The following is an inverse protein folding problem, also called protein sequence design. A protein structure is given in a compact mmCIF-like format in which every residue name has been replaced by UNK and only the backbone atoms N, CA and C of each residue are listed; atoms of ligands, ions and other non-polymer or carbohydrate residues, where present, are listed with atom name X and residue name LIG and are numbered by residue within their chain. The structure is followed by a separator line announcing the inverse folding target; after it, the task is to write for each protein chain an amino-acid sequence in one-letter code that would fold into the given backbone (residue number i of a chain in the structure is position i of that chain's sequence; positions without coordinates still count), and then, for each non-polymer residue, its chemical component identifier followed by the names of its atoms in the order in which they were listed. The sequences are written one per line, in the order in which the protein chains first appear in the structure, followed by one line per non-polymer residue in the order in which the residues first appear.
data_IF_777749098084
#
_entry.id   IF_777749098084
#
_cell.length_a   1.000
_cell.length_b   1.000
_cell.length_c   1.000
_cell.angle_alpha   90.00
_cell.angle_beta   90.00
_cell.angle_gamma   90.00
#
_symmetry.space_group_name_H-M   'P 1'
#
loop_
_entity.id
_entity.type
_entity.pdbx_description
1 polymer ?
#
# COMPACT_ATOMS: atom_id res chain seq x y z
N UNK A 1 13.17 -16.64 23.58
CA UNK A 1 14.35 -15.69 23.40
C UNK A 1 13.70 -15.07 22.15
N UNK A 2 13.68 -14.21 21.22
CA UNK A 2 13.59 -14.17 20.41
C UNK A 2 15.21 -14.51 19.41
N UNK A 3 14.72 -15.19 18.53
CA UNK A 3 15.78 -15.36 17.31
C UNK A 3 16.22 -14.22 16.57
N UNK A 4 17.60 -14.40 16.73
CA UNK A 4 18.76 -13.49 15.72
C UNK A 4 17.99 -13.55 14.65
N UNK A 5 17.88 -12.32 13.96
CA UNK A 5 17.93 -12.35 12.02
C UNK A 5 18.84 -13.30 11.81
N UNK A 6 18.64 -13.38 10.51
CA UNK A 6 19.91 -14.55 9.57
C UNK A 6 21.00 -13.90 9.32
N UNK A 7 21.02 -12.57 9.08
CA UNK A 7 22.09 -11.78 8.94
C UNK A 7 23.23 -11.06 9.73
N UNK A 8 22.87 -10.90 11.13
CA UNK A 8 22.94 -10.28 12.31
C UNK A 8 23.77 -12.03 13.46
N UNK A 9 25.02 -11.88 13.43
CA UNK A 9 25.56 -12.89 14.57
C UNK A 9 25.01 -12.46 16.16
N UNK A 10 24.96 -14.05 16.36
CA UNK A 10 24.48 -14.74 17.84
C UNK A 10 25.29 -13.45 18.37
N UNK A 11 26.19 -13.29 18.75
CA UNK A 11 27.11 -12.68 20.15
C UNK A 11 27.01 -11.17 19.83
N UNK A 12 26.31 -10.77 18.33
CA UNK A 12 26.31 -9.17 17.76
C UNK A 12 24.49 -9.12 18.57
N UNK A 13 23.61 -9.76 18.55
CA UNK A 13 22.56 -9.70 18.86
C UNK A 13 22.05 -10.10 20.47
N UNK A 14 23.11 -11.13 21.08
CA UNK A 14 23.11 -10.82 22.67
C UNK A 14 23.39 -9.52 22.83
N UNK A 15 24.38 -9.35 22.61
CA UNK A 15 24.67 -7.74 23.37
C UNK A 15 23.76 -7.09 22.77
N UNK A 16 23.03 -6.54 22.00
CA UNK A 16 22.27 -5.40 21.70
C UNK A 16 20.83 -5.83 22.37
N UNK A 17 20.13 -7.49 23.06
CA UNK A 17 19.34 -7.37 23.43
C UNK A 17 19.83 -7.31 25.05
N UNK A 18 20.82 -7.65 25.86
CA UNK A 18 21.55 -6.74 27.49
C UNK A 18 21.53 -5.68 27.22
N UNK A 19 21.60 -4.68 26.05
CA UNK A 19 22.16 -3.79 25.81
C UNK A 19 20.34 -2.77 26.09
N UNK A 20 19.57 -3.40 25.69
CA UNK A 20 17.83 -3.01 25.30
C UNK A 20 17.43 -3.42 27.14
N UNK A 21 17.81 -4.42 27.60
CA UNK A 21 17.84 -4.61 29.03
C UNK A 21 18.01 -4.22 29.97
N UNK A 22 19.75 -3.43 29.70
CA UNK A 22 19.92 -2.10 30.73
C UNK A 22 18.98 -0.95 31.17
N UNK A 23 19.11 -0.91 32.90
CA UNK A 23 18.19 -0.01 33.16
C UNK A 23 18.67 1.56 32.79
N UNK A 24 19.57 1.71 32.78
CA UNK A 24 20.26 2.78 32.04
C UNK A 24 19.52 3.45 30.61
N UNK A 25 19.48 1.98 29.52
CA UNK A 25 18.70 2.13 28.44
C UNK A 25 17.15 2.39 28.51
N UNK A 26 16.73 2.03 29.63
CA UNK A 26 14.78 1.69 30.18
C UNK A 26 14.84 3.08 30.89
N UNK A 27 16.02 3.75 31.52
CA UNK A 27 16.14 5.14 32.35
C UNK A 27 16.13 6.41 31.22
N UNK A 28 16.59 5.94 30.22
CA UNK A 28 16.58 7.23 29.02
C UNK A 28 15.30 6.67 27.97
N UNK A 29 14.45 6.04 28.03
CA UNK A 29 12.99 5.42 27.32
C UNK A 29 11.92 6.26 28.39
N UNK A 30 12.52 6.12 29.78
CA UNK A 30 11.52 6.49 31.14
C UNK A 30 11.14 8.30 31.05
N UNK A 31 12.22 9.21 30.00
CA UNK A 31 12.02 10.44 29.91
C UNK A 31 10.21 10.71 29.14
N UNK A 32 9.29 11.38 29.74
CA UNK A 32 8.20 11.71 29.34
C UNK A 32 8.15 12.27 27.94
N UNK A 33 7.14 11.97 27.08
CA UNK A 33 7.23 12.26 25.43
C UNK A 33 7.68 13.16 24.94
N UNK A 34 7.27 14.69 25.98
CA UNK A 34 7.94 16.21 25.86
C UNK A 34 9.56 15.98 25.67
N UNK A 35 10.33 15.42 26.66
CA UNK A 35 11.64 15.23 26.76
C UNK A 35 12.52 14.55 25.81
N UNK A 36 11.70 13.71 24.92
CA UNK A 36 12.21 12.48 23.70
C UNK A 36 11.45 13.48 22.41
N UNK A 37 10.24 14.40 22.13
CA UNK A 37 10.58 15.46 21.52
C UNK A 37 11.64 16.64 21.46
N UNK A 38 12.18 17.03 22.70
CA UNK A 38 13.25 17.81 22.67
C UNK A 38 14.44 17.39 22.28
N UNK A 39 14.63 15.96 23.02
CA UNK A 39 16.21 15.49 22.13
C UNK A 39 15.88 14.64 20.85
N UNK A 40 14.91 14.88 19.87
CA UNK A 40 15.08 14.50 18.86
C UNK A 40 14.80 15.48 17.61
N UNK A 41 14.44 16.79 18.33
CA UNK A 41 14.72 18.27 17.21
C UNK A 41 15.52 18.99 17.85
N UNK A 42 16.29 18.60 18.70
CA UNK A 42 18.14 19.61 19.06
C UNK A 42 19.47 18.46 18.61
N UNK A 43 20.11 19.55 17.85
CA UNK A 43 21.18 18.25 17.22
C UNK A 43 21.65 17.91 18.43
N UNK A 44 22.94 16.84 18.35
CA UNK A 44 23.87 16.77 18.79
C UNK A 44 24.43 16.93 20.11
N UNK A 45 24.67 17.98 20.41
CA UNK A 45 24.87 19.05 21.68
C UNK A 45 24.44 19.94 22.10
N UNK A 46 22.94 19.35 22.08
CA UNK A 46 21.32 19.22 22.67
C UNK A 46 21.19 21.56 22.92
N UNK A 47 21.96 22.38 21.63
CA UNK A 47 21.80 23.76 22.40
C UNK A 47 21.42 24.20 20.93
N UNK A 48 20.96 23.71 19.96
CA UNK A 48 20.60 24.39 19.15
C UNK A 48 18.99 23.30 18.41
N UNK A 49 17.61 24.16 17.96
CA UNK A 49 16.42 23.65 17.71
C UNK A 49 17.02 23.32 16.01
N UNK A 50 16.27 22.28 15.85
CA UNK A 50 16.37 21.34 13.87
C UNK A 50 15.52 23.10 13.44
N UNK A 51 14.86 23.73 14.08
CA UNK A 51 14.23 24.84 13.24
C UNK A 51 13.34 25.29 14.75
N UNK A 52 12.68 26.79 14.03
CA UNK A 52 12.53 27.81 15.50
C UNK A 52 11.28 27.37 16.02
N UNK A 53 10.02 26.87 14.95
CA UNK A 53 9.18 26.10 14.49
C UNK A 53 8.92 24.83 16.02
N UNK A 54 10.56 23.79 16.03
CA UNK A 54 10.66 23.18 16.64
C UNK A 54 10.69 23.42 18.53
N UNK A 55 11.25 25.03 19.00
CA UNK A 55 11.16 25.48 20.01
C UNK A 55 9.92 26.05 20.35
N UNK A 56 8.99 26.40 19.21
CA UNK A 56 8.14 26.63 19.79
C UNK A 56 6.93 25.88 20.50
N UNK A 57 6.73 24.83 19.22
CA UNK A 57 5.90 23.51 19.97
C UNK A 57 6.16 22.87 21.10
N UNK A 58 8.09 22.91 21.41
CA UNK A 58 8.63 22.44 22.84
C UNK A 58 7.77 23.05 23.98
N UNK A 59 7.95 24.86 23.89
CA UNK A 59 7.97 25.61 25.13
C UNK A 59 6.11 25.83 24.46
N UNK A 60 5.58 25.29 24.35
CA UNK A 60 4.03 24.76 24.03
C UNK A 60 3.64 23.89 25.00
N UNK A 61 4.37 22.69 24.72
CA UNK A 61 4.04 21.54 25.63
C UNK A 61 4.69 22.01 27.30
N UNK A 62 5.50 22.55 27.43
CA UNK A 62 6.08 22.71 28.54
C UNK A 62 4.95 23.82 29.28
N UNK A 63 4.35 24.63 28.68
CA UNK A 63 3.22 25.49 29.62
C UNK A 63 2.06 24.60 29.87
N UNK A 64 1.70 23.88 28.74
CA UNK A 64 0.08 22.95 29.03
C UNK A 64 0.24 21.90 30.14
N UNK A 65 1.82 21.27 30.02
CA UNK A 65 2.11 20.53 30.83
C UNK A 65 2.15 20.83 32.70
N UNK A 66 2.74 21.74 32.67
CA UNK A 66 2.54 22.99 34.07
C UNK A 66 1.37 23.27 34.58
N UNK A 67 0.52 23.63 33.59
CA UNK A 67 -1.01 23.96 33.89
C UNK A 67 -1.88 22.59 34.19
N UNK A 68 -1.00 21.21 33.79
CA UNK A 68 -2.03 19.96 34.29
C UNK A 68 -2.31 19.52 35.66
N UNK A 69 -3.29 19.19 36.05
CA UNK A 69 -3.63 18.65 37.61
C UNK A 69 -2.42 17.94 37.94
N UNK A 70 -1.66 18.10 39.43
CA UNK A 70 -0.78 16.82 39.66
C UNK A 70 -1.37 15.84 40.21
N UNK A 71 -2.62 15.59 40.11
CA UNK A 71 -3.52 14.13 40.63
C UNK A 71 -3.17 12.88 39.25
N UNK A 72 -3.10 13.36 38.23
CA UNK A 72 -2.57 12.40 37.36
C UNK A 72 -1.61 12.02 36.81
N UNK A 73 -0.91 10.87 36.39
CA UNK A 73 0.11 10.10 36.02
C UNK A 73 0.96 11.36 35.29
N UNK A 74 2.15 11.60 35.48
CA UNK A 74 3.21 12.49 35.03
C UNK A 74 3.30 11.75 33.36
N UNK A 75 3.17 10.17 33.13
CA UNK A 75 3.18 10.19 31.59
C UNK A 75 2.02 10.48 30.78
N UNK A 76 0.85 9.78 31.59
CA UNK A 76 -0.34 10.22 30.44
C UNK A 76 -0.62 11.89 30.37
N UNK A 77 -0.91 12.75 31.26
CA UNK A 77 -0.80 13.95 31.05
C UNK A 77 0.60 14.42 29.75
N UNK A 78 1.51 14.23 30.02
CA UNK A 78 2.87 14.67 28.72
C UNK A 78 2.52 13.98 27.62
N UNK A 79 1.49 12.32 27.62
CA UNK A 79 1.24 12.06 26.34
C UNK A 79 -0.41 12.92 25.71
N UNK A 80 -1.02 13.13 26.73
CA UNK A 80 -2.09 13.95 26.09
C UNK A 80 -1.76 15.53 25.66
N UNK A 81 -1.13 16.31 26.21
CA UNK A 81 0.02 17.59 25.97
C UNK A 81 0.24 17.21 24.65
N UNK A 82 1.20 16.40 24.62
CA UNK A 82 1.71 16.49 23.39
C UNK A 82 0.92 15.77 21.96
N UNK A 83 -0.11 15.22 22.34
CA UNK A 83 -1.30 15.18 21.00
C UNK A 83 -2.37 16.32 21.16
N UNK A 84 -2.27 17.04 21.68
CA UNK A 84 -3.15 18.72 21.65
C UNK A 84 -2.04 19.47 20.70
N UNK A 85 -0.28 19.64 21.28
CA UNK A 85 0.26 20.44 20.39
C UNK A 85 0.69 19.90 18.88
N UNK A 86 0.86 18.56 19.18
CA UNK A 86 1.06 17.95 17.40
C UNK A 86 0.18 17.44 16.38
N UNK A 87 -1.80 17.88 17.03
CA UNK A 87 -2.62 17.22 16.49
C UNK A 87 -2.86 15.57 16.65
N UNK A 88 -4.33 15.21 16.19
CA UNK A 88 -4.75 14.19 16.31
C UNK A 88 -4.10 12.94 15.47
N UNK A 89 -3.38 13.10 14.41
CA UNK A 89 -2.23 12.72 13.88
C UNK A 89 -1.45 11.63 14.50
N UNK A 90 -1.12 12.06 15.85
CA UNK A 90 0.14 11.12 16.44
C UNK A 90 -0.35 9.84 16.88
N UNK A 91 -0.36 8.66 15.39
CA UNK A 91 0.06 7.74 15.63
C UNK A 91 1.30 6.91 15.52
N UNK A 92 2.40 8.15 15.51
CA UNK A 92 3.81 8.05 15.46
C UNK A 92 4.17 7.25 17.05
N UNK A 93 3.27 7.09 18.29
CA UNK A 93 3.16 6.65 19.37
C UNK A 93 3.45 5.46 19.28
N UNK A 94 2.69 4.56 17.99
CA UNK A 94 2.94 3.31 17.87
C UNK A 94 4.24 2.45 18.04
N UNK A 95 5.58 3.57 17.74
CA UNK A 95 6.83 2.72 17.85
C UNK A 95 7.58 3.30 18.28
N UNK A 96 7.43 3.95 19.77
CA UNK A 96 8.03 4.79 20.61
C UNK A 96 8.43 3.73 21.83
N UNK A 97 8.81 2.42 21.98
CA UNK A 97 9.16 1.68 22.78
C UNK A 97 8.00 1.07 23.39
N UNK A 98 7.18 1.99 23.92
CA UNK A 98 6.40 1.55 25.05
C UNK A 98 4.91 0.81 24.85
N UNK A 99 4.06 1.49 23.27
CA UNK A 99 3.12 0.43 22.77
C UNK A 99 3.37 -0.76 22.95
N UNK A 100 2.87 -1.72 23.67
CA UNK A 100 2.38 -2.53 23.39
C UNK A 100 1.66 -3.20 21.92
N UNK A 101 2.12 -3.67 21.08
CA UNK A 101 1.48 -3.60 19.36
C UNK A 101 0.05 -4.27 20.47
N UNK A 102 -0.68 -3.81 20.44
CA UNK A 102 -2.14 -4.73 20.24
C UNK A 102 -2.49 -5.07 18.68
N UNK A 103 -1.66 -6.64 19.19
CA UNK A 103 -2.30 -7.46 17.79
C UNK A 103 -3.55 -7.10 17.40
N UNK A 104 -4.01 -6.36 16.27
CA UNK A 104 -5.12 -5.81 15.50
C UNK A 104 -5.82 -7.36 16.11
N UNK A 105 -7.26 -7.39 16.77
CA UNK A 105 -7.89 -8.34 17.04
C UNK A 105 -8.21 -9.03 16.03
N UNK A 106 -7.83 -10.25 16.20
CA UNK A 106 -7.81 -11.57 15.11
C UNK A 106 -9.18 -11.15 14.07
N UNK A 107 -10.24 -10.97 14.67
CA UNK A 107 -11.66 -10.13 13.70
C UNK A 107 -11.59 -9.17 13.28
N UNK A 108 -10.99 -8.06 13.68
CA UNK A 108 -10.76 -6.87 12.32
C UNK A 108 -9.63 -7.26 11.28
N UNK A 109 -8.45 -7.85 11.26
CA UNK A 109 -7.99 -8.01 10.42
C UNK A 109 -8.76 -9.68 9.35
N UNK A 110 -9.43 -10.30 9.74
CA UNK A 110 -10.08 -11.26 9.54
C UNK A 110 -11.35 -10.56 8.31
N UNK A 111 -11.96 -9.42 8.98
CA UNK A 111 -12.61 -8.99 8.04
C UNK A 111 -12.10 -8.11 6.93
N UNK A 112 -11.22 -7.44 7.20
CA UNK A 112 -10.62 -6.89 5.82
C UNK A 112 -10.03 -7.94 5.19
N UNK A 113 -9.28 -8.53 5.44
CA UNK A 113 -8.88 -10.05 4.45
C UNK A 113 -9.69 -10.79 3.86
N UNK A 114 -11.16 -10.93 4.15
CA UNK A 114 -12.23 -11.51 4.06
C UNK A 114 -12.73 -10.77 2.54
N UNK A 115 -13.03 -9.56 3.14
CA UNK A 115 -13.40 -8.41 2.17
C UNK A 115 -13.00 -8.80 1.07
N UNK A 116 -11.23 -8.07 1.63
CA UNK A 116 -10.31 -8.09 0.20
C UNK A 116 -10.30 -9.16 -0.38
N UNK A 117 -9.94 -9.98 -0.40
CA UNK A 117 -10.57 -11.76 -0.84
C UNK A 117 -11.55 -11.66 -1.40
N UNK A 118 -12.96 -11.64 -1.18
CA UNK A 118 -14.19 -11.26 -2.15
C UNK A 118 -13.98 -10.67 -3.43
N UNK A 119 -13.49 -9.41 -2.76
CA UNK A 119 -13.23 -8.35 -4.03
C UNK A 119 -12.51 -8.96 -5.18
N UNK A 120 -11.24 -9.32 -4.56
CA UNK A 120 -10.33 -10.00 -5.57
C UNK A 120 -10.81 -11.07 -6.58
N UNK A 121 -11.59 -12.25 -5.71
CA UNK A 121 -12.61 -13.20 -6.31
C UNK A 121 -13.33 -12.52 -7.54
N UNK A 122 -14.09 -11.58 -6.83
CA UNK A 122 -15.25 -11.07 -8.04
C UNK A 122 -14.83 -10.35 -9.46
N UNK A 123 -13.54 -9.37 -9.10
CA UNK A 123 -12.69 -9.20 -10.18
C UNK A 123 -11.84 -10.36 -11.32
N UNK A 124 -11.59 -10.85 -10.71
CA UNK A 124 -11.09 -12.38 -11.67
C UNK A 124 -12.18 -13.00 -12.04
N UNK A 125 -13.34 -13.12 -11.69
CA UNK A 125 -14.16 -13.75 -12.35
C UNK A 125 -15.00 -12.68 -13.67
N UNK A 126 -15.06 -11.58 -13.06
CA UNK A 126 -15.39 -10.22 -14.34
C UNK A 126 -14.78 -10.11 -15.22
N UNK A 127 -13.32 -10.48 -14.84
CA UNK A 127 -12.42 -10.52 -15.83
C UNK A 127 -12.33 -11.81 -16.96
N UNK A 128 -12.64 -12.94 -16.47
CA UNK A 128 -12.65 -13.93 -17.00
C UNK A 128 -13.92 -13.75 -17.91
N UNK A 129 -14.94 -13.28 -17.53
CA UNK A 129 -16.23 -12.80 -18.41
C UNK A 129 -16.15 -12.32 -19.51
N UNK A 130 -15.25 -11.41 -19.47
CA UNK A 130 -15.09 -10.43 -20.24
C UNK A 130 -13.98 -11.10 -21.46
N UNK A 131 -12.76 -11.89 -20.77
CA UNK A 131 -12.24 -12.43 -22.11
C UNK A 131 -12.58 -13.69 -22.55
N UNK A 132 -13.90 -14.33 -21.95
CA UNK A 132 -14.61 -15.26 -23.19
C UNK A 132 -15.06 -14.53 -24.22
N UNK A 133 -16.28 -13.47 -23.57
CA UNK A 133 -17.10 -12.44 -24.70
C UNK A 133 -15.71 -12.35 -25.63
N UNK A 134 -14.35 -11.41 -25.23
CA UNK A 134 -13.68 -11.41 -26.33
C UNK A 134 -13.07 -12.41 -27.38
N UNK A 135 -12.85 -13.28 -27.31
CA UNK A 135 -12.64 -15.00 -27.62
C UNK A 135 -13.67 -15.13 -28.35
N UNK A 136 -14.79 -14.96 -27.75
CA UNK A 136 -16.61 -15.55 -28.98
C UNK A 136 -16.68 -14.50 -29.95
N UNK A 137 -16.05 -12.94 -29.91
CA UNK A 137 -16.18 -12.18 -30.72
C UNK A 137 -15.08 -12.06 -31.82
N UNK A 138 -14.06 -12.79 -31.47
CA UNK A 138 -12.95 -12.71 -32.06
C UNK A 138 -13.33 -14.25 -33.13
N UNK A 139 -13.75 -15.26 -32.80
CA UNK A 139 -14.42 -16.31 -33.35
C UNK A 139 -15.19 -16.18 -34.29
N UNK A 140 -16.33 -15.41 -34.18
CA UNK A 140 -17.45 -14.99 -35.05
C UNK A 140 -16.74 -13.88 -35.84
N UNK A 141 -15.76 -13.13 -35.85
CA UNK A 141 -15.33 -12.58 -36.84
C UNK A 141 -14.10 -12.67 -37.69
N UNK A 142 -13.66 -14.28 -37.58
CA UNK A 142 -12.72 -14.79 -38.21
C UNK A 142 -13.71 -15.66 -39.08
N UNK A 143 -15.02 -16.25 -38.65
CA UNK A 143 -16.07 -16.59 -39.37
C UNK A 143 -16.68 -15.86 -40.51
N UNK A 144 -17.16 -14.73 -39.98
CA UNK A 144 -17.27 -13.53 -41.03
C UNK A 144 -16.26 -13.41 -42.26
N UNK A 145 -14.75 -13.62 -41.54
CA UNK A 145 -13.70 -13.05 -42.68
C UNK A 145 -13.91 -14.11 -44.12
N UNK A 146 -14.06 -15.53 -43.43
CA UNK A 146 -13.83 -16.60 -44.27
C UNK A 146 -15.21 -16.83 -45.41
N UNK A 147 -16.24 -16.33 -44.32
CA UNK A 147 -17.35 -16.34 -45.18
C UNK A 147 -17.27 -15.10 -46.82
N UNK A 148 -16.76 -14.39 -46.45
CA UNK A 148 -16.52 -13.26 -46.82
C UNK A 148 -15.56 -13.60 -48.07
N UNK A 149 -14.56 -14.00 -48.33
CA UNK A 149 -13.06 -14.73 -48.86
C UNK A 149 -13.94 -15.73 -49.86
N UNK A 150 -15.05 -16.31 -49.29
CA UNK A 150 -15.49 -17.62 -50.03
C UNK A 150 -16.36 -16.94 -51.19
N UNK A 151 -17.46 -15.50 -50.82
CA UNK A 151 -18.17 -15.02 -51.77
C UNK A 151 -17.38 -14.20 -52.95
N UNK A 152 -16.13 -13.92 -52.40
CA UNK A 152 -15.31 -13.04 -53.54
C UNK A 152 -15.32 -14.07 -54.61
N UNK A 153 -14.37 -15.21 -53.96
CA UNK A 153 -14.19 -16.56 -54.74
C UNK A 153 -15.30 -16.83 -55.93
N UNK A 154 -16.49 -17.11 -55.56
CA UNK A 154 -17.75 -16.97 -56.36
C UNK A 154 -17.85 -15.96 -57.06
N UNK A 155 -17.72 -14.87 -56.84
CA UNK A 155 -18.03 -13.25 -57.70
C UNK A 155 -16.80 -13.71 -58.53
N UNK A 156 -15.65 -14.02 -58.29
CA UNK A 156 -14.50 -14.14 -59.35
C UNK A 156 -14.93 -15.23 -60.64
N UNK A 157 -15.09 -15.94 -59.89
CA UNK A 157 -15.43 -17.57 -60.97
C UNK A 157 -16.85 -17.37 -61.84
N UNK A 158 -17.99 -16.42 -61.20
CA UNK A 158 -18.90 -16.19 -61.99
C UNK A 158 -19.03 -14.83 -63.14
N UNK A 159 -17.61 -13.90 -62.95
CA UNK A 159 -17.18 -12.98 -63.64
C UNK A 159 -16.66 -13.65 -64.64
N UNK A 160 -15.36 -14.34 -64.42
CA UNK A 160 -14.64 -15.20 -65.43
C UNK A 160 -15.63 -16.36 -66.90
N UNK A 161 -16.48 -16.65 -65.64
CA UNK A 161 -17.45 -17.07 -66.69
C UNK A 161 -18.27 -16.89 -67.64
N UNK A 162 -18.72 -15.61 -67.52
CA UNK A 162 -19.29 -14.32 -68.37
C UNK A 162 -18.81 -14.42 -69.56
N UNK A 163 -17.34 -13.78 -68.52
CA UNK A 163 -16.73 -12.75 -69.84
C UNK A 163 -15.75 -13.91 -71.06
N UNK A 164 -16.02 -15.24 -70.18
CA UNK A 164 -15.72 -16.78 -71.45
C UNK A 164 -16.92 -16.42 -72.75
N UNK A 165 -18.12 -16.50 -72.05
CA UNK A 165 -19.68 -16.96 -72.62
C UNK A 165 -19.31 -15.95 -73.94
N UNK A 166 -19.12 -14.51 -73.42
CA UNK A 166 -18.93 -13.08 -74.32
C UNK A 166 -17.98 -13.09 -75.31
N UNK A 167 -17.31 -13.46 -74.83
CA UNK A 167 -15.95 -13.82 -75.79
C UNK A 167 -15.89 -15.35 -76.89
N UNK A 168 -16.80 -16.13 -76.37
CA UNK A 168 -17.43 -17.15 -77.39
C UNK A 168 -18.71 -17.01 -78.89
N UNK A 169 -19.16 -16.10 -78.33
CA UNK A 169 -20.23 -15.45 -78.86
C UNK A 169 -20.17 -14.65 -80.00
N UNK A 170 -18.79 -13.74 -79.91
CA UNK A 170 -18.36 -12.52 -80.75
C UNK A 170 -17.08 -13.23 -81.73
N UNK A 171 -17.13 -14.83 -81.68
CA UNK A 171 -16.14 -15.39 -82.63
C UNK A 171 -16.73 -16.37 -83.52
N UNK A 172 -17.99 -16.18 -83.00
CA UNK A 172 -19.17 -16.90 -83.67
C UNK A 172 -20.50 -16.41 -85.39
N UNK A 173 -20.21 -14.84 -85.09
CA UNK A 173 -20.75 -14.18 -86.22
C UNK A 173 -19.75 -13.90 -87.45
N UNK A 174 -20.33 -14.51 -88.51
CA UNK A 174 -19.17 -14.25 -89.72
C UNK A 174 -18.81 -12.78 -90.45
#
# INVERSE_FOLDING_TARGET
MAHPPEEVAVPIWEKCCDRFETEAYKIEENKNVIEFYKRTRTRANSSWWVTPACEELYERMKTLYADHDPTQTSREIAEEVFCEVMGSKCKYMRGLGNSVILIPSPSSRSYLVTQLTQEVERYKSELKISKEKYDTLQNNMNTLMFQLASYHEKIDLLWSERNSQENSQDETLP
#
